data_IF_409038483522
#
_entry.id   IF_409038483522
#
_cell.length_a   1.000
_cell.length_b   1.000
_cell.length_c   1.000
_cell.angle_alpha   90.00
_cell.angle_beta   90.00
_cell.angle_gamma   90.00
#
_symmetry.space_group_name_H-M   'P 1'
#
loop_
_entity.id
_entity.type
_entity.pdbx_description
1 polymer ?
#
# COMPACT_ATOMS: atom_id res chain seq x y z
N UNK A 1 15.41 -9.41 9.04
CA UNK A 1 14.11 -8.34 8.93
C UNK A 1 13.74 -8.29 7.03
N UNK A 2 13.01 -8.79 6.85
CA UNK A 2 12.01 -8.41 5.34
C UNK A 2 11.58 -7.05 5.43
N UNK A 3 11.25 -7.22 4.47
CA UNK A 3 10.42 -5.08 4.01
C UNK A 3 9.32 -5.66 2.91
N UNK A 4 8.57 -4.64 2.84
CA UNK A 4 7.93 -4.34 1.58
C UNK A 4 7.75 -2.66 1.34
N UNK A 5 8.01 -2.04 -0.22
CA UNK A 5 7.65 -0.69 -0.24
C UNK A 5 6.05 -0.28 -0.33
N UNK A 6 5.54 -0.15 0.46
CA UNK A 6 4.31 0.85 0.14
C UNK A 6 3.83 2.27 -0.49
N UNK A 7 3.28 2.21 -1.52
CA UNK A 7 3.00 3.40 -2.28
C UNK A 7 1.25 3.96 -2.12
N UNK A 8 1.42 5.02 -2.11
CA UNK A 8 -0.19 5.55 -1.29
C UNK A 8 -0.05 7.06 -2.51
N UNK A 9 -1.36 7.30 -2.79
CA UNK A 9 -2.10 8.12 -2.76
C UNK A 9 -3.72 8.73 -2.27
N UNK A 10 -3.78 10.21 -2.40
CA UNK A 10 -5.01 10.29 -1.83
C UNK A 10 -5.76 10.57 -3.10
N UNK A 11 -7.17 10.50 -2.95
CA UNK A 11 -8.07 11.02 -4.05
C UNK A 11 -8.64 11.60 -3.53
N UNK A 12 -9.53 12.98 -4.33
CA UNK A 12 -10.83 13.44 -3.40
C UNK A 12 -11.72 13.10 -4.66
N UNK A 13 -12.99 12.67 -4.81
CA UNK A 13 -13.92 12.38 -5.13
C UNK A 13 -14.65 13.53 -5.36
N UNK A 14 -15.57 13.96 -6.54
CA UNK A 14 -16.50 14.82 -6.60
C UNK A 14 -17.66 14.98 -5.45
N UNK A 15 -18.24 16.30 -5.29
CA UNK A 15 -18.94 16.69 -4.27
C UNK A 15 -20.44 16.17 -4.10
N UNK A 16 -20.68 15.38 -5.63
CA UNK A 16 -22.05 15.11 -5.18
C UNK A 16 -21.74 13.38 -5.71
N UNK A 17 -20.79 12.85 -5.35
CA UNK A 17 -20.31 11.92 -4.98
C UNK A 17 -21.30 10.65 -3.82
N UNK A 18 -21.83 9.38 -4.55
CA UNK A 18 -22.43 8.53 -3.18
C UNK A 18 -21.46 8.48 -1.78
N UNK A 19 -21.82 8.78 -0.85
CA UNK A 19 -21.01 8.45 0.90
C UNK A 19 -21.09 6.90 0.65
N UNK A 20 -20.02 6.59 0.25
CA UNK A 20 -19.33 5.00 0.66
C UNK A 20 -18.41 4.91 1.84
N UNK A 21 -17.97 5.80 2.45
CA UNK A 21 -17.15 5.95 3.46
C UNK A 21 -17.33 4.47 4.69
N UNK A 22 -16.15 4.50 4.76
CA UNK A 22 -16.03 2.98 6.19
C UNK A 22 -15.73 1.81 4.66
N UNK A 23 -15.89 1.73 3.61
CA UNK A 23 -15.55 0.88 2.65
C UNK A 23 -14.15 0.61 2.47
N UNK A 24 -13.63 -0.83 2.65
CA UNK A 24 -12.39 -1.58 2.50
C UNK A 24 -12.01 -2.59 1.36
N UNK A 25 -11.39 -2.35 0.88
CA UNK A 25 -10.70 -3.36 -0.73
C UNK A 25 -9.42 -3.84 -0.15
N UNK A 26 -9.12 -4.99 -0.12
CA UNK A 26 -7.61 -5.38 -0.11
C UNK A 26 -7.73 -6.22 -1.76
N UNK A 27 -6.62 -6.26 -2.30
CA UNK A 27 -6.19 -7.23 -3.38
C UNK A 27 -5.18 -7.96 -3.27
N UNK A 28 -5.26 -9.17 -4.32
CA UNK A 28 -3.71 -9.99 -4.61
C UNK A 28 -3.79 -10.34 -6.33
N UNK A 29 -2.86 -10.60 -6.72
CA UNK A 29 -2.77 -11.20 -8.11
C UNK A 29 -2.30 -9.98 -8.80
N UNK A 30 -2.96 -9.51 -10.02
CA UNK A 30 -2.72 -9.01 -11.27
C UNK A 30 -2.41 -7.22 -10.29
N UNK A 31 -1.41 -6.38 -11.19
CA UNK A 31 -0.07 -6.98 -11.56
C UNK A 31 1.24 -7.60 -10.88
N UNK A 32 1.28 -7.90 -10.07
CA UNK A 32 2.23 -8.76 -9.49
C UNK A 32 2.77 -9.80 -9.66
N UNK A 33 1.27 -10.52 -9.67
CA UNK A 33 1.22 -11.60 -10.56
C UNK A 33 2.25 -12.01 -11.76
N UNK A 34 2.16 -11.42 -12.48
CA UNK A 34 2.86 -11.62 -13.82
C UNK A 34 4.13 -11.69 -14.11
N UNK A 35 4.78 -11.13 -12.94
CA UNK A 35 6.19 -11.31 -12.46
C UNK A 35 6.88 -12.27 -11.29
N UNK A 36 5.36 -13.12 -10.48
CA UNK A 36 5.66 -13.57 -9.48
C UNK A 36 6.21 -12.68 -8.41
N UNK A 37 5.94 -11.44 -8.53
CA UNK A 37 6.27 -10.73 -6.97
C UNK A 37 4.95 -10.25 -5.93
N UNK A 38 5.28 -11.20 -4.84
CA UNK A 38 4.70 -11.15 -3.57
C UNK A 38 4.18 -9.29 -3.32
N UNK A 39 2.95 -9.34 -3.08
CA UNK A 39 2.22 -7.99 -2.65
C UNK A 39 1.09 -7.62 -2.94
N UNK A 40 0.22 -6.86 -3.05
CA UNK A 40 -1.15 -6.54 -2.16
C UNK A 40 -1.80 -5.14 -2.84
N UNK A 41 -2.85 -5.04 -3.37
CA UNK A 41 -3.25 -3.22 -3.31
C UNK A 41 -4.38 -3.23 -2.08
N UNK A 42 -4.25 -2.24 -1.55
CA UNK A 42 -5.75 -1.19 -0.90
C UNK A 42 -6.49 -0.38 -1.45
N UNK A 43 -7.32 -0.58 -0.70
CA UNK A 43 -8.21 1.08 -1.80
C UNK A 43 -9.19 0.88 -0.31
N UNK A 44 -9.24 2.28 0.48
CA UNK A 44 -9.98 2.57 1.50
C UNK A 44 -10.90 4.09 1.10
N UNK A 45 -12.36 3.88 1.18
CA UNK A 45 -13.04 5.30 1.07
C UNK A 45 -13.04 5.90 2.52
N UNK A 46 -12.49 6.75 2.52
CA UNK A 46 -12.20 7.84 3.94
C UNK A 46 -13.46 8.81 4.03
N UNK A 47 -13.39 9.58 4.78
CA UNK A 47 -14.42 10.90 5.43
C UNK A 47 -13.78 11.67 4.03
N UNK A 48 -14.77 12.85 4.03
CA UNK A 48 -14.70 13.72 3.49
C UNK A 48 -14.22 13.56 2.24
N UNK A 49 -14.76 12.57 1.41
CA UNK A 49 -14.93 12.10 0.05
C UNK A 49 -13.54 12.13 -0.79
N UNK A 50 -12.86 11.41 0.37
CA UNK A 50 -11.40 10.61 0.14
C UNK A 50 -11.22 9.14 0.05
N UNK A 51 -10.54 9.04 -1.07
CA UNK A 51 -9.92 7.77 -1.04
C UNK A 51 -8.54 7.60 -1.30
N UNK A 52 -7.79 6.56 0.27
CA UNK A 52 -7.10 6.09 -0.04
C UNK A 52 -6.62 5.10 -1.19
N UNK A 53 -5.64 4.90 -1.72
CA UNK A 53 -5.64 3.65 -2.64
C UNK A 53 -3.73 3.69 -2.67
N UNK A 54 -3.67 2.47 -2.93
CA UNK A 54 -2.25 1.96 -2.39
C UNK A 54 -1.92 0.78 -3.11
N UNK A 55 -0.78 0.86 -3.16
CA UNK A 55 0.15 -0.97 -3.96
C UNK A 55 1.29 -1.29 -2.43
N UNK A 56 1.48 -2.32 -2.15
CA UNK A 56 2.51 -2.94 -1.50
C UNK A 56 3.25 -4.00 -2.46
N UNK A 57 4.57 -3.83 -2.29
CA UNK A 57 5.54 -4.62 -3.16
C UNK A 57 6.67 -5.28 -2.20
N UNK A 58 6.78 -6.43 -2.37
CA UNK A 58 7.54 -7.20 -1.50
C UNK A 58 9.27 -6.69 -2.02
N UNK A 59 9.78 -6.26 -1.02
CA UNK A 59 11.52 -6.10 -1.26
C UNK A 59 11.97 -7.30 -1.66
N UNK A 60 11.97 -8.72 -1.93
CA UNK A 60 12.18 -9.62 -2.26
C UNK A 60 11.72 -9.99 -3.55
N UNK A 61 11.44 -9.34 -4.51
CA UNK A 61 11.05 -9.13 -5.73
C UNK A 61 12.49 -9.63 -6.38
N UNK A 62 12.36 -10.78 -7.78
CA UNK A 62 13.32 -10.80 -8.60
C UNK A 62 13.70 -10.16 -9.23
N UNK A 63 12.99 -9.79 -10.39
CA UNK A 63 13.03 -9.33 -11.68
C UNK A 63 13.79 -8.11 -11.38
N UNK A 64 14.85 -7.64 -11.77
CA UNK A 64 15.50 -6.06 -12.02
C UNK A 64 14.80 -5.03 -12.45
N UNK A 65 13.95 -5.27 -13.66
CA UNK A 65 12.97 -4.10 -14.11
C UNK A 65 12.01 -3.93 -13.62
N UNK A 66 11.73 -4.74 -12.62
CA UNK A 66 10.30 -4.23 -11.72
C UNK A 66 10.37 -3.20 -11.30
N UNK A 67 9.28 -1.87 -11.69
CA UNK A 67 9.43 -0.57 -10.74
C UNK A 67 8.03 -0.85 -10.24
N UNK A 68 8.30 -0.86 -8.74
CA UNK A 68 6.73 -0.62 -8.30
C UNK A 68 5.70 0.63 -8.02
N UNK A 69 6.75 1.68 -8.34
CA UNK A 69 5.79 2.86 -9.02
C UNK A 69 5.06 2.66 -9.97
N UNK A 70 5.65 2.44 -10.97
CA UNK A 70 4.85 1.91 -12.38
C UNK A 70 3.63 0.46 -12.31
N UNK A 71 3.82 -0.64 -11.45
CA UNK A 71 2.85 -1.64 -10.88
C UNK A 71 1.68 -0.61 -9.91
N UNK A 72 2.14 0.09 -8.85
CA UNK A 72 1.21 0.78 -8.68
C UNK A 72 -0.30 1.74 -9.80
N UNK A 73 0.79 2.26 -10.40
CA UNK A 73 0.33 3.34 -11.99
C UNK A 73 -1.03 2.36 -12.13
N UNK A 74 -0.25 0.93 -12.60
CA UNK A 74 -1.05 -0.04 -13.70
C UNK A 74 -2.20 -0.76 -12.61
N UNK A 75 -2.07 -0.45 -11.88
CA UNK A 75 -3.31 -1.34 -10.82
C UNK A 75 -4.07 -0.93 -10.45
N UNK A 76 -4.21 0.82 -10.65
CA UNK A 76 -5.26 1.73 -10.51
C UNK A 76 -6.24 1.46 -12.21
N UNK A 77 -5.60 1.15 -12.80
CA UNK A 77 -6.20 0.40 -14.44
C UNK A 77 -7.03 -0.68 -14.21
N UNK A 78 -6.91 -1.46 -12.93
CA UNK A 78 -7.81 -3.00 -12.99
C UNK A 78 -9.60 -2.64 -13.03
N UNK A 79 -10.07 -3.17 -13.74
CA UNK A 79 -11.44 -3.00 -13.49
C UNK A 79 -12.72 -2.94 -12.96
N UNK A 80 -11.68 -3.67 -11.35
CA UNK A 80 -12.24 -3.34 -9.85
C UNK A 80 -11.59 -2.50 -8.62
N UNK A 81 -10.51 -1.72 -9.76
CA UNK A 81 -10.44 -0.44 -8.97
C UNK A 81 -10.34 0.49 -9.87
N UNK A 82 -10.46 0.86 -11.06
CA UNK A 82 -10.75 2.15 -11.98
C UNK A 82 -11.76 2.79 -11.68
N UNK A 83 -13.08 1.89 -11.38
CA UNK A 83 -14.46 2.57 -10.97
C UNK A 83 -14.59 3.19 -9.88
N UNK A 84 -13.40 3.01 -9.11
CA UNK A 84 -13.36 4.03 -8.20
C UNK A 84 -12.88 5.49 -7.92
N UNK A 85 -11.91 5.45 -8.51
CA UNK A 85 -11.25 6.63 -8.78
C UNK A 85 -11.62 7.72 -10.35
N UNK A 86 -12.72 6.81 -11.07
CA UNK A 86 -13.40 7.56 -12.32
C UNK A 86 -13.66 9.12 -11.79
N UNK A 87 -13.08 10.62 -12.77
CA UNK A 87 -13.78 11.32 -11.71
C UNK A 87 -13.29 12.20 -10.68
N UNK A 88 -12.31 11.43 -9.57
CA UNK A 88 -11.70 11.61 -8.85
C UNK A 88 -10.48 12.48 -9.38
N UNK A 89 -9.94 13.53 -7.99
CA UNK A 89 -8.73 13.93 -8.52
C UNK A 89 -7.96 13.74 -7.59
N UNK A 90 -6.25 13.18 -7.88
CA UNK A 90 -5.41 12.92 -6.88
C UNK A 90 -4.89 14.47 -6.54
N UNK A 91 -4.64 13.99 -5.12
CA UNK A 91 -4.23 15.54 -4.09
C UNK A 91 -2.92 14.70 -3.41
N UNK A 92 -2.79 13.85 -3.20
CA UNK A 92 -1.37 13.31 -2.54
C UNK A 92 -0.82 12.56 -3.13
N UNK A 93 0.69 12.08 -3.06
CA UNK A 93 0.95 11.00 -3.49
C UNK A 93 2.76 10.91 -1.92
N UNK A 94 2.90 9.85 -1.45
CA UNK A 94 4.01 8.88 -1.13
C UNK A 94 3.85 7.84 -0.74
N UNK A 95 5.02 7.65 -0.48
CA UNK A 95 5.91 5.66 -0.48
C UNK A 95 6.17 6.02 1.09
N UNK A 96 6.19 4.72 2.03
CA UNK A 96 7.26 3.95 2.44
C UNK A 96 7.41 2.97 2.82
N UNK A 97 8.88 2.39 3.27
CA UNK A 97 9.10 0.96 3.82
C UNK A 97 8.73 0.19 4.96
N UNK A 98 7.92 -0.66 5.04
CA UNK A 98 7.23 -1.10 6.25
C UNK A 98 7.79 -2.45 6.15
N UNK A 99 8.21 -2.69 7.88
CA UNK A 99 8.26 -4.34 8.38
C UNK A 99 7.24 -5.05 7.97
N UNK A 100 8.09 -6.65 7.08
CA UNK A 100 7.26 -7.50 7.00
C UNK A 100 7.69 -8.95 7.48
N UNK A 101 9.03 -8.97 8.08
CA UNK A 101 9.38 -9.87 8.46
C UNK A 101 8.83 -10.73 9.54
N UNK A 102 8.18 -9.99 10.40
CA UNK A 102 7.41 -10.95 11.82
C UNK A 102 7.58 -11.23 13.10
N UNK A 103 7.37 -12.02 13.48
CA UNK A 103 7.80 -12.68 14.62
C UNK A 103 9.42 -13.40 14.40
N UNK A 104 9.85 -13.99 13.60
CA UNK A 104 10.71 -14.49 13.42
C UNK A 104 12.23 -13.35 13.09
N UNK A 105 11.76 -11.82 13.20
CA UNK A 105 12.55 -10.85 12.80
C UNK A 105 12.72 -9.93 13.90
N UNK A 106 11.82 -10.47 15.15
CA UNK A 106 11.95 -9.16 16.00
C UNK A 106 13.51 -9.53 16.85
N UNK A 107 13.96 -8.43 16.96
CA UNK A 107 15.23 -8.08 17.55
C UNK A 107 15.05 -8.18 19.43
N UNK A 108 15.61 -8.10 20.06
CA UNK A 108 15.90 -7.88 21.82
C UNK A 108 15.72 -6.75 21.88
N UNK A 109 14.34 -5.90 22.09
CA UNK A 109 13.71 -4.70 22.24
C UNK A 109 14.24 -3.78 23.68
N UNK A 110 15.06 -4.50 24.14
CA UNK A 110 15.37 -3.97 25.52
C UNK A 110 17.01 -3.80 25.74
N UNK A 111 17.71 -2.78 26.49
CA UNK A 111 19.21 -2.36 26.59
C UNK A 111 19.06 -1.37 28.07
N UNK A 112 20.21 -1.54 29.06
CA UNK A 112 20.39 -0.34 30.40
C UNK A 112 20.29 0.63 29.47
N UNK A 113 19.03 1.71 29.90
CA UNK A 113 18.06 2.82 29.93
C UNK A 113 17.76 2.95 28.55
N UNK A 114 17.24 2.16 27.67
CA UNK A 114 16.32 2.30 26.58
C UNK A 114 15.22 1.24 26.08
N UNK A 115 14.55 1.22 25.46
CA UNK A 115 14.06 0.34 24.33
C UNK A 115 13.62 0.50 23.15
N UNK A 116 13.34 -0.35 21.99
CA UNK A 116 13.05 -0.26 21.06
C UNK A 116 11.45 -0.89 20.90
N UNK A 117 10.85 0.22 19.88
CA UNK A 117 9.13 0.23 19.96
C UNK A 117 8.54 0.60 18.44
N UNK A 118 7.20 -0.04 18.11
CA UNK A 118 6.76 0.07 16.99
C UNK A 118 7.74 -0.50 15.81
N UNK A 119 7.66 0.15 14.60
CA UNK A 119 7.99 -0.24 13.28
C UNK A 119 10.29 -0.49 13.40
N UNK A 120 10.21 0.30 14.19
CA UNK A 120 11.70 0.04 14.57
C UNK A 120 12.13 -1.23 15.49
N UNK A 121 11.32 -1.46 16.40
CA UNK A 121 11.45 -3.12 16.83
C UNK A 121 10.95 -4.21 15.68
N UNK A 122 9.98 -3.88 14.52
CA UNK A 122 9.49 -4.66 13.53
C UNK A 122 8.32 -4.96 14.20
N UNK A 123 7.38 -4.19 14.96
CA UNK A 123 6.19 -5.03 15.68
C UNK A 123 4.94 -4.34 14.34
#
# INVERSE_FOLDING_TARGET
QHYALGLKEIWELPTDSKDVSGSVIHSAGWPLSETNTTGGGFLYHMENNQIAVGLIVDLNYSNPYLSPFDEFQRFKHHPAIEPHLKGAQRIAYGARAIAKGGLSSLPRQQFPGGLLIGCDAGT
#
